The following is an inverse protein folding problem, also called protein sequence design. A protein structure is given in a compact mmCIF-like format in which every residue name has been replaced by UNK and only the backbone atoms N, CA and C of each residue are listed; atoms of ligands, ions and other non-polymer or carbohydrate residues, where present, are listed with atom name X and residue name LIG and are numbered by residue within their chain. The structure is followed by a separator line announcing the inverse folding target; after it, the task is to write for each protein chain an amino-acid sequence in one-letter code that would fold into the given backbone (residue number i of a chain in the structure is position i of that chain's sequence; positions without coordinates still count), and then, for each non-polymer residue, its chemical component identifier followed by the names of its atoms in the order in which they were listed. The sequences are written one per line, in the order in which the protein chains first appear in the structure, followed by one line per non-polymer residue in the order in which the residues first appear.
data_IF_390991386771
#
_entry.id   IF_390991386771
#
_cell.length_a   1.000
_cell.length_b   1.000
_cell.length_c   1.000
_cell.angle_alpha   90.00
_cell.angle_beta   90.00
_cell.angle_gamma   90.00
#
_symmetry.space_group_name_H-M   'P 1'
#
loop_
_entity.id
_entity.type
_entity.pdbx_description
1 polymer ?
#
# COMPACT_ATOMS: atom_id res chain seq x y z
N UNK A 1 10.67 -22.71 8.47
CA UNK A 1 11.21 -21.78 8.85
C UNK A 1 12.33 -21.28 7.47
N UNK A 2 11.95 -20.17 6.66
CA UNK A 2 13.09 -20.08 5.43
C UNK A 2 14.55 -19.64 6.02
N UNK A 3 15.04 -20.50 5.98
CA UNK A 3 16.86 -20.41 6.16
C UNK A 3 17.23 -20.32 4.77
N UNK A 4 17.02 -18.59 4.01
CA UNK A 4 17.76 -18.46 2.82
C UNK A 4 19.09 -17.74 3.40
N UNK A 5 20.22 -18.37 2.86
CA UNK A 5 21.36 -17.31 2.36
C UNK A 5 21.59 -15.94 1.73
N UNK A 6 20.35 -15.44 1.67
CA UNK A 6 20.25 -14.20 0.79
C UNK A 6 19.51 -13.16 1.09
N UNK A 7 19.88 -11.73 0.73
CA UNK A 7 19.00 -10.83 1.35
C UNK A 7 17.59 -11.17 0.66
N UNK A 8 16.94 -10.75 1.59
CA UNK A 8 15.04 -10.84 1.66
C UNK A 8 14.83 -10.00 1.45
N UNK A 9 13.71 -9.99 -0.24
CA UNK A 9 13.27 -8.51 -0.40
C UNK A 9 11.69 -8.78 -0.63
N UNK A 10 11.54 -7.71 -0.19
CA UNK A 10 9.53 -7.75 0.76
C UNK A 10 8.91 -6.98 -0.48
N UNK A 11 8.26 -6.79 -1.46
CA UNK A 11 7.50 -5.60 -2.36
C UNK A 11 6.39 -6.34 -2.09
N UNK A 12 5.12 -5.25 -1.79
CA UNK A 12 3.89 -5.52 -1.26
C UNK A 12 3.02 -4.17 -1.27
N UNK A 13 1.86 -3.90 -1.55
CA UNK A 13 0.82 -2.78 -1.64
C UNK A 13 0.36 -2.72 -0.48
N UNK A 14 0.15 -1.52 -0.07
CA UNK A 14 -0.04 -1.13 1.24
C UNK A 14 -1.20 0.17 1.10
N UNK A 15 -1.88 0.63 1.99
CA UNK A 15 -2.81 1.69 2.09
C UNK A 15 -2.26 2.57 3.17
N UNK A 16 -2.04 3.85 3.08
CA UNK A 16 -2.17 4.80 4.83
C UNK A 16 -3.62 4.61 5.18
N UNK A 17 -3.33 5.70 6.25
CA UNK A 17 -4.34 5.87 7.57
C UNK A 17 -6.02 6.02 6.85
N UNK A 18 -5.74 6.85 5.82
CA UNK A 18 -6.73 7.43 5.04
C UNK A 18 -7.43 6.80 4.32
N UNK A 19 -6.96 5.88 3.39
CA UNK A 19 -6.59 5.21 2.96
C UNK A 19 -6.89 3.73 3.07
N UNK A 20 -6.58 3.50 4.64
CA UNK A 20 -7.75 2.38 5.47
C UNK A 20 -8.99 2.89 5.32
N UNK A 21 -9.17 3.96 6.08
CA UNK A 21 -10.67 4.69 6.80
C UNK A 21 -11.66 4.32 5.46
N UNK A 22 -10.77 4.83 3.90
CA UNK A 22 -12.11 4.67 2.96
C UNK A 22 -12.27 3.12 2.96
N UNK A 23 -11.00 2.54 2.53
CA UNK A 23 -11.72 0.74 2.35
C UNK A 23 -12.45 0.46 3.60
N UNK A 24 -12.16 0.56 4.69
CA UNK A 24 -13.34 -0.22 5.42
C UNK A 24 -14.74 0.89 5.65
N UNK A 25 -14.93 1.85 5.09
CA UNK A 25 -16.25 2.87 5.05
C UNK A 25 -16.93 2.06 3.68
N UNK A 26 -16.19 2.23 2.36
CA UNK A 26 -16.86 1.71 1.23
C UNK A 26 -16.53 0.35 0.40
N UNK A 27 -14.99 -0.24 0.14
CA UNK A 27 -14.98 -1.24 0.01
C UNK A 27 -15.27 -2.49 0.12
N UNK A 28 -14.79 -2.35 1.91
CA UNK A 28 -15.51 -3.80 2.32
C UNK A 28 -17.31 -3.89 2.45
N UNK A 29 -17.61 -3.18 2.15
CA UNK A 29 -19.13 -2.82 2.09
C UNK A 29 -19.84 -3.59 0.91
N UNK A 30 -18.63 -3.25 -0.78
CA UNK A 30 -18.81 -3.32 -1.82
C UNK A 30 -18.78 -4.77 -2.31
N UNK A 31 -17.67 -5.04 -1.20
CA UNK A 31 -17.12 -6.75 -1.68
C UNK A 31 -17.92 -7.77 -0.59
N UNK A 32 -18.57 -7.16 0.20
CA UNK A 32 -19.57 -8.40 0.75
C UNK A 32 -18.69 -8.80 2.20
N UNK A 33 -18.16 -7.95 2.30
CA UNK A 33 -16.94 -8.45 3.63
C UNK A 33 -16.70 -7.03 4.53
N UNK A 34 -17.98 -6.67 5.49
CA UNK A 34 -18.06 -6.06 6.37
C UNK A 34 -17.60 -6.36 7.36
N UNK A 35 -17.30 -7.58 8.03
CA UNK A 35 -16.73 -8.22 8.90
C UNK A 35 -15.33 -8.77 8.77
N UNK A 36 -14.40 -8.21 7.57
CA UNK A 36 -13.09 -8.25 7.07
C UNK A 36 -12.64 -7.05 7.87
N UNK A 37 -12.10 -6.91 9.07
CA UNK A 37 -11.13 -6.38 9.69
C UNK A 37 -10.18 -5.50 9.19
N UNK A 38 -9.64 -4.90 8.41
CA UNK A 38 -8.46 -4.43 7.95
C UNK A 38 -7.87 -3.43 8.51
N UNK A 39 -7.03 -3.44 9.96
CA UNK A 39 -6.28 -3.14 10.30
C UNK A 39 -5.01 -2.89 9.70
N UNK A 40 -4.02 -3.21 9.02
CA UNK A 40 -2.68 -3.08 8.80
C UNK A 40 -2.78 -1.87 7.90
N UNK A 41 -1.67 -0.62 8.13
CA UNK A 41 -1.70 0.24 7.24
C UNK A 41 -0.08 0.87 7.16
N UNK A 42 0.22 1.71 6.36
CA UNK A 42 1.59 2.24 6.75
C UNK A 42 1.55 3.61 5.83
N UNK A 43 1.60 4.48 6.61
CA UNK A 43 1.46 6.16 6.97
C UNK A 43 3.18 6.11 6.19
N UNK A 44 4.13 5.80 6.57
CA UNK A 44 5.27 6.08 5.99
C UNK A 44 6.10 4.50 5.75
N UNK A 45 6.79 4.30 4.62
CA UNK A 45 7.93 3.02 4.73
C UNK A 45 8.77 3.02 5.95
N UNK A 46 9.69 4.31 6.06
CA UNK A 46 10.41 4.29 6.91
C UNK A 46 10.15 4.25 8.65
N UNK A 47 9.09 4.63 8.63
CA UNK A 47 8.27 3.97 10.21
C UNK A 47 8.33 2.70 10.50
N UNK A 48 7.83 2.02 9.31
CA UNK A 48 7.63 0.64 9.55
C UNK A 48 8.70 0.00 9.43
N UNK A 49 9.83 0.35 8.54
CA UNK A 49 11.13 -0.27 8.91
C UNK A 49 11.68 -0.06 10.58
N UNK A 50 11.70 0.91 11.05
CA UNK A 50 11.74 1.20 12.26
C UNK A 50 11.13 0.23 13.38
N UNK A 51 9.83 -0.14 13.19
CA UNK A 51 9.28 -0.74 13.76
C UNK A 51 9.88 -2.20 13.54
N UNK A 52 9.91 -2.42 12.45
CA UNK A 52 10.88 -4.12 12.11
C UNK A 52 11.69 -4.32 12.70
N UNK A 53 12.62 -2.90 13.29
CA UNK A 53 14.38 -3.00 13.33
C UNK A 53 14.56 -3.74 12.25
N UNK A 54 15.81 -4.25 13.18
CA UNK A 54 17.13 -5.42 12.74
C UNK A 54 17.89 -4.93 11.80
N UNK A 55 18.07 -5.11 10.54
CA UNK A 55 18.89 -4.67 8.95
C UNK A 55 18.05 -4.47 8.30
N UNK A 56 16.67 -4.47 8.47
CA UNK A 56 15.61 -4.01 7.23
C UNK A 56 16.00 -2.40 6.82
N UNK A 57 15.63 -2.32 5.33
CA UNK A 57 15.57 -1.13 5.12
C UNK A 57 14.89 -0.53 4.03
N UNK A 58 14.29 0.80 4.12
CA UNK A 58 13.45 0.76 2.57
C UNK A 58 14.13 1.18 1.43
N UNK A 59 13.76 0.76 0.07
CA UNK A 59 14.52 -0.07 -1.18
C UNK A 59 13.70 0.93 -2.09
N UNK A 60 12.66 1.11 -1.44
CA UNK A 60 11.58 2.36 -2.40
C UNK A 60 10.08 2.46 -1.60
N UNK A 61 9.75 3.64 -2.12
CA UNK A 61 8.14 4.07 -1.32
C UNK A 61 7.86 4.51 -2.97
N UNK A 62 6.55 3.75 -3.64
CA UNK A 62 5.87 4.71 -4.43
C UNK A 62 4.63 4.58 -4.66
N UNK A 63 4.05 5.49 -5.56
CA UNK A 63 2.77 5.66 -5.63
C UNK A 63 1.89 4.83 -6.55
N UNK A 64 0.70 4.30 -6.31
CA UNK A 64 0.39 3.20 -6.96
C UNK A 64 0.10 3.33 -8.27
N UNK A 65 -0.87 4.55 -8.63
CA UNK A 65 -1.38 4.27 -9.89
C UNK A 65 -0.39 5.31 -10.74
N UNK A 66 0.50 5.91 -10.47
CA UNK A 66 1.34 6.47 -11.28
C UNK A 66 1.98 5.97 -12.52
N UNK A 67 2.24 4.63 -12.62
CA UNK A 67 2.92 3.53 -13.90
C UNK A 67 1.76 2.91 -14.44
N UNK A 68 0.18 2.92 -13.72
CA UNK A 68 -0.57 2.32 -14.64
C UNK A 68 -1.38 3.12 -15.69
N UNK A 69 -1.37 2.59 -16.77
CA UNK A 69 -2.10 2.90 -18.03
C UNK A 69 -3.79 2.82 -17.54
N UNK A 70 -4.22 4.44 -18.29
CA UNK A 70 -5.37 4.74 -17.60
C UNK A 70 -6.15 5.20 -18.77
N UNK A 71 -5.45 4.31 -19.91
CA UNK A 71 -6.61 4.44 -21.21
C UNK A 71 -7.68 3.67 -21.06
N UNK A 72 -9.32 3.45 -21.77
CA UNK A 72 -9.57 3.06 -21.24
C UNK A 72 -11.05 3.31 -19.81
N UNK A 73 -10.05 3.85 -18.93
CA UNK A 73 -10.54 4.02 -17.71
C UNK A 73 -11.99 4.91 -17.29
N UNK A 74 -12.91 5.47 -16.81
CA UNK A 74 -13.81 6.41 -16.72
C UNK A 74 -13.41 7.20 -15.90
N UNK A 75 -14.08 8.77 -16.01
CA UNK A 75 -12.88 9.99 -15.90
C UNK A 75 -13.49 9.80 -14.71
N UNK A 76 -14.37 9.70 -13.33
CA UNK A 76 -13.87 9.25 -11.86
C UNK A 76 -12.93 8.64 -11.42
N UNK A 77 -13.01 7.24 -12.38
CA UNK A 77 -11.73 6.67 -11.70
C UNK A 77 -10.51 6.93 -11.95
N UNK A 78 -9.79 8.04 -13.43
CA UNK A 78 -8.73 8.68 -13.17
C UNK A 78 -8.76 9.72 -12.26
N UNK A 79 -9.89 10.51 -11.55
CA UNK A 79 -9.95 11.68 -10.79
C UNK A 79 -9.18 10.90 -9.24
N UNK A 80 -10.23 9.66 -9.33
CA UNK A 80 -10.00 9.10 -8.01
C UNK A 80 -8.40 8.13 -7.84
N UNK A 81 -8.02 8.34 -8.83
CA UNK A 81 -6.42 7.22 -8.66
C UNK A 81 -5.66 8.93 -8.59
N UNK A 82 -5.69 9.90 -9.07
CA UNK A 82 -4.63 11.05 -8.80
C UNK A 82 -4.68 11.52 -7.64
N UNK A 83 -6.45 11.41 -7.05
CA UNK A 83 -6.36 11.92 -5.65
C UNK A 83 -5.66 10.87 -4.97
N UNK A 84 -6.04 9.28 -4.75
CA UNK A 84 -5.29 8.44 -4.10
C UNK A 84 -3.44 8.89 -3.99
N UNK A 85 -2.68 8.82 -5.20
CA UNK A 85 -1.36 9.74 -5.73
C UNK A 85 -0.93 10.85 -5.10
N UNK A 86 -1.76 11.87 -4.92
CA UNK A 86 -1.82 13.04 -4.66
C UNK A 86 -1.68 13.02 -2.59
N UNK A 87 -2.13 11.67 -2.26
CA UNK A 87 -2.51 11.45 -1.32
C UNK A 87 -1.23 10.42 -0.24
N UNK A 88 -0.81 10.02 -1.30
CA UNK A 88 -0.09 8.68 -0.99
C UNK A 88 -0.80 7.88 -0.56
N UNK A 89 -1.91 7.50 -0.82
CA UNK A 89 -3.07 6.46 -0.06
C UNK A 89 -3.05 4.79 -0.43
N UNK A 90 -2.37 4.95 -1.72
CA UNK A 90 -2.20 3.35 -1.88
C UNK A 90 -1.22 3.46 -2.66
N UNK A 91 0.15 2.87 -2.02
CA UNK A 91 1.03 2.82 -2.31
C UNK A 91 1.85 1.44 -2.31
N UNK A 92 3.22 1.47 -3.30
CA UNK A 92 4.47 0.14 -2.77
C UNK A 92 5.60 0.09 -1.67
N UNK A 93 5.42 -0.60 -1.46
CA UNK A 93 6.74 -0.07 -0.66
C UNK A 93 7.17 -1.39 -0.86
N UNK A 94 9.03 -1.76 -1.28
CA UNK A 94 9.89 -2.35 -1.39
C UNK A 94 10.87 -2.20 -0.31
N UNK A 95 11.53 -3.65 0.79
CA UNK A 95 12.08 -3.85 1.96
C UNK A 95 13.36 -4.51 1.51
N UNK A 96 14.29 -4.40 1.83
CA UNK A 96 15.53 -5.47 2.54
C UNK A 96 14.91 -5.71 3.59
N UNK A 97 15.08 -7.01 4.03
CA UNK A 97 15.27 -7.35 5.70
C UNK A 97 15.89 -8.40 5.88
#
# INVERSE_FOLDING_TARGET
MIQGNGDIELLFDTVNKSGMKMMQKKHMKTVGHEDAAMFFYVDSAEELVDKIGGNAKVLTEEKYYSHIKKSGLQLITKVSMAVSDCFNMVKMIHLSV
#
